data_IF_279963995212
#
_entry.id   IF_279963995212
#
_cell.length_a   1.000
_cell.length_b   1.000
_cell.length_c   1.000
_cell.angle_alpha   90.00
_cell.angle_beta   90.00
_cell.angle_gamma   90.00
#
_symmetry.space_group_name_H-M   'P 1'
#
loop_
_entity.id
_entity.type
_entity.pdbx_description
1 polymer ?
#
# COMPACT_ATOMS: atom_id res chain seq x y z
N UNK A 1 -18.47 4.40 8.07
CA UNK A 1 -17.86 5.42 7.73
C UNK A 1 -16.17 5.17 8.04
N UNK A 2 -15.67 4.91 7.03
CA UNK A 2 -14.40 4.70 7.49
C UNK A 2 -13.26 5.42 6.88
N UNK A 3 -14.02 6.35 5.66
CA UNK A 3 -13.52 7.81 4.70
C UNK A 3 -12.84 8.43 5.50
N UNK A 4 -13.13 8.89 6.74
CA UNK A 4 -12.79 10.23 7.27
C UNK A 4 -11.25 10.18 7.64
N UNK A 5 -10.88 8.67 8.49
CA UNK A 5 -9.86 8.10 9.58
C UNK A 5 -8.59 7.98 8.03
N UNK A 6 -9.42 7.39 7.25
CA UNK A 6 -8.43 7.25 5.96
C UNK A 6 -7.95 8.25 5.20
N UNK A 7 -8.39 9.30 5.28
CA UNK A 7 -7.91 10.82 4.69
C UNK A 7 -6.78 11.33 6.34
N UNK A 8 -7.61 11.43 6.97
CA UNK A 8 -6.73 11.98 7.93
C UNK A 8 -4.95 11.02 8.30
N UNK A 9 -4.96 9.85 8.65
CA UNK A 9 -3.82 8.98 8.96
C UNK A 9 -3.57 9.05 7.70
N UNK A 10 -3.93 9.29 5.99
CA UNK A 10 -2.78 9.53 5.13
C UNK A 10 -1.99 10.90 5.18
N UNK A 11 -2.73 11.86 5.29
CA UNK A 11 -1.71 12.82 6.00
C UNK A 11 -1.41 13.45 7.14
N UNK A 12 -1.60 12.07 7.97
CA UNK A 12 -0.64 12.92 9.31
C UNK A 12 1.25 12.08 9.29
N UNK A 13 1.76 13.92 9.59
CA UNK A 13 2.65 13.76 9.35
C UNK A 13 3.74 12.83 10.44
N UNK A 14 3.28 12.65 11.55
CA UNK A 14 4.01 11.40 12.73
C UNK A 14 3.98 10.06 12.30
N UNK A 15 2.94 9.67 11.12
CA UNK A 15 2.43 8.19 10.74
C UNK A 15 3.03 7.85 9.28
N UNK A 16 3.92 7.11 8.77
CA UNK A 16 4.46 6.74 7.77
C UNK A 16 3.73 5.35 7.74
N UNK A 17 2.76 5.75 6.17
CA UNK A 17 2.14 4.39 5.92
C UNK A 17 2.74 3.91 4.59
N UNK A 18 3.08 2.21 4.62
CA UNK A 18 3.72 1.42 3.96
C UNK A 18 2.25 0.44 3.48
N UNK A 19 1.82 0.64 2.73
CA UNK A 19 1.08 0.13 2.19
C UNK A 19 1.13 -0.94 1.01
N UNK A 20 0.50 -2.18 0.80
CA UNK A 20 0.91 -2.90 0.15
C UNK A 20 2.18 -3.58 0.71
N UNK A 21 2.23 -3.93 1.50
CA UNK A 21 3.37 -4.96 2.30
C UNK A 21 3.21 -5.46 3.87
N UNK A 22 3.98 -6.62 3.97
CA UNK A 22 3.67 -7.61 4.49
C UNK A 22 4.59 -7.78 5.39
N UNK A 23 4.77 -7.45 6.98
CA UNK A 23 5.72 -8.40 7.51
C UNK A 23 6.51 -9.86 7.58
N UNK A 24 7.50 -9.49 7.22
CA UNK A 24 8.38 -10.75 7.24
C UNK A 24 8.98 -10.98 8.15
N UNK A 25 9.59 -10.57 9.44
CA UNK A 25 10.34 -11.07 10.73
C UNK A 25 10.43 -9.61 11.57
N UNK A 26 9.93 -10.54 12.68
CA UNK A 26 10.28 -8.77 13.98
C UNK A 26 11.11 -9.60 14.73
N UNK A 27 12.35 -9.02 15.04
CA UNK A 27 13.42 -9.34 16.03
C UNK A 27 13.43 -8.41 17.40
N UNK A 28 13.89 -8.60 17.98
CA UNK A 28 14.09 -7.91 19.73
C UNK A 28 13.07 -7.66 20.55
N UNK A 29 13.72 -6.96 21.80
CA UNK A 29 12.59 -6.76 22.99
C UNK A 29 12.01 -5.45 23.12
N UNK A 30 11.06 -5.89 24.20
CA UNK A 30 9.62 -4.70 24.72
C UNK A 30 10.73 -3.00 24.39
N UNK A 31 10.38 -2.32 23.49
CA UNK A 31 11.00 -0.69 23.50
C UNK A 31 12.28 -0.88 22.16
N UNK A 32 12.56 -1.97 21.64
CA UNK A 32 14.12 -1.96 20.89
C UNK A 32 13.19 -2.90 19.48
N UNK A 33 12.70 -3.02 18.92
CA UNK A 33 12.02 -3.95 17.46
C UNK A 33 12.49 -3.59 16.35
N UNK A 34 13.18 -4.42 15.83
CA UNK A 34 13.44 -4.33 14.43
C UNK A 34 12.89 -5.58 13.51
N UNK A 35 12.02 -4.22 12.82
CA UNK A 35 10.96 -5.13 11.96
C UNK A 35 11.13 -5.35 10.47
N UNK A 36 11.63 -6.11 9.63
CA UNK A 36 11.54 -6.37 7.97
C UNK A 36 10.14 -6.72 7.49
N UNK A 37 9.86 -5.65 6.81
CA UNK A 37 8.86 -5.38 6.33
C UNK A 37 8.85 -5.73 4.24
N UNK A 38 8.45 -5.64 4.08
CA UNK A 38 8.42 -6.99 2.56
C UNK A 38 7.28 -5.58 1.90
N UNK A 39 7.72 -4.65 1.14
CA UNK A 39 6.88 -4.01 0.18
C UNK A 39 7.05 -4.85 -0.93
N UNK A 40 5.70 -5.45 -1.63
CA UNK A 40 5.28 -6.15 -2.60
C UNK A 40 5.67 -4.87 -3.76
N UNK A 41 6.36 -4.87 -5.09
CA UNK A 41 6.01 -4.54 -6.49
C UNK A 41 4.86 -4.18 -7.10
N UNK A 42 4.20 -2.66 -7.01
CA UNK A 42 3.07 -3.01 -7.92
C UNK A 42 3.11 -2.60 -9.11
N UNK A 43 4.64 -3.08 -9.99
CA UNK A 43 5.25 -2.92 -10.90
C UNK A 43 4.69 -1.34 -12.10
N UNK A 44 4.30 -0.30 -10.90
CA UNK A 44 4.78 1.43 -10.99
C UNK A 44 5.21 2.14 -10.00
N UNK A 45 5.66 3.18 -10.82
CA UNK A 45 6.21 4.17 -10.06
C UNK A 45 5.46 4.95 -9.16
N UNK A 46 4.75 5.03 -8.10
CA UNK A 46 3.93 5.22 -7.48
C UNK A 46 4.05 6.61 -7.09
N UNK A 47 4.98 7.12 -6.98
CA UNK A 47 5.59 8.87 -7.04
C UNK A 47 5.26 9.40 -8.18
N UNK A 48 4.79 8.70 -9.38
CA UNK A 48 4.62 9.47 -10.66
C UNK A 48 2.99 8.84 -11.46
N UNK A 49 2.21 7.87 -10.35
CA UNK A 49 1.28 7.92 -10.57
C UNK A 49 0.28 8.50 -9.93
N UNK A 50 -0.88 9.23 -10.48
CA UNK A 50 -1.84 10.11 -10.14
C UNK A 50 -3.32 9.60 -9.71
N UNK A 51 -3.23 8.38 -10.17
CA UNK A 51 -4.80 7.59 -9.81
C UNK A 51 -5.32 7.77 -10.75
N UNK A 52 -5.36 8.25 -11.77
CA UNK A 52 -6.29 8.50 -13.04
C UNK A 52 -7.34 6.96 -13.20
N UNK A 53 -6.69 5.95 -13.52
CA UNK A 53 -7.58 4.94 -14.05
C UNK A 53 -7.14 4.85 -15.91
N UNK A 54 -6.35 5.28 -16.28
CA UNK A 54 -6.75 5.80 -17.85
C UNK A 54 -6.10 4.36 -18.37
N UNK A 55 -5.05 3.75 -17.39
CA UNK A 55 -4.11 2.48 -17.87
C UNK A 55 -4.97 1.21 -17.60
N UNK A 56 -5.98 0.94 -16.85
CA UNK A 56 -6.96 0.21 -16.41
C UNK A 56 -8.06 0.25 -17.97
N UNK A 57 -8.67 1.54 -18.42
CA UNK A 57 -9.27 1.39 -19.54
C UNK A 57 -8.37 1.10 -20.90
N UNK A 58 -7.01 1.02 -21.10
CA UNK A 58 -6.33 0.81 -22.06
C UNK A 58 -6.18 -0.80 -21.74
N UNK A 59 -5.73 -1.33 -20.96
CA UNK A 59 -5.43 -2.62 -20.56
C UNK A 59 -6.17 -4.02 -21.83
N UNK A 60 -5.33 -4.45 -22.40
CA UNK A 60 -6.38 -5.22 -23.29
C UNK A 60 -6.36 -7.01 -22.67
N UNK A 61 -6.18 -6.43 -21.54
CA UNK A 61 -6.39 -8.08 -20.36
C UNK A 61 -7.93 -7.60 -19.85
N UNK A 62 -9.00 -8.22 -20.23
CA UNK A 62 -10.25 -8.19 -19.32
C UNK A 62 -9.79 -9.07 -17.72
N UNK A 63 -9.70 -8.60 -16.93
CA UNK A 63 -9.69 -8.76 -15.97
C UNK A 63 -10.25 -9.91 -15.05
N UNK A 64 -10.08 -11.28 -15.24
CA UNK A 64 -11.14 -11.98 -14.43
C UNK A 64 -11.31 -11.36 -12.98
N UNK A 65 -11.69 -10.76 -12.59
CA UNK A 65 -11.60 -10.33 -11.20
C UNK A 65 -12.31 -12.05 -9.96
N UNK A 66 -11.23 -12.33 -9.49
CA UNK A 66 -11.63 -13.73 -9.21
C UNK A 66 -13.50 -13.32 -8.13
N UNK A 67 -13.85 -14.23 -8.54
CA UNK A 67 -15.53 -13.53 -7.23
C UNK A 67 -15.43 -14.29 -5.79
N UNK A 68 -15.10 -12.81 -5.36
CA UNK A 68 -15.14 -13.06 -4.19
C UNK A 68 -16.33 -14.23 -3.42
#
# INVERSE_FOLDING_TARGET
MISPTLVEVGRHLNIELITYADIESIEGTAGNFKVKVKKRARSIYTDRCTGCGACVEACPVTQQVPAA
#
